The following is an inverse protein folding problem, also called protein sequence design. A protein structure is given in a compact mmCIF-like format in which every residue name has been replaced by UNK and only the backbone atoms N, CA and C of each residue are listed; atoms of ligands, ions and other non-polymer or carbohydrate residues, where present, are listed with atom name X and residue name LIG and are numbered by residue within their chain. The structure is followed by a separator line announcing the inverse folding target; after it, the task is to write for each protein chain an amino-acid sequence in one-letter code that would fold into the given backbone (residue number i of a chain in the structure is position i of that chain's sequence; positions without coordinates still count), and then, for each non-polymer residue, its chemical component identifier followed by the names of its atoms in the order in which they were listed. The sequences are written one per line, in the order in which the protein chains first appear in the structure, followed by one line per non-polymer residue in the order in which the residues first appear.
data_IF_972088802771
#
_entry.id   IF_972088802771
#
_cell.length_a   1.000
_cell.length_b   1.000
_cell.length_c   1.000
_cell.angle_alpha   90.00
_cell.angle_beta   90.00
_cell.angle_gamma   90.00
#
_symmetry.space_group_name_H-M   'P 1'
#
loop_
_entity.id
_entity.type
_entity.pdbx_description
1 polymer ?
#
# COMPACT_ATOMS: atom_id res chain seq x y z
N UNK A 1 33.30 30.71 -10.24
CA UNK A 1 33.04 29.43 -9.58
C UNK A 1 32.37 28.44 -10.08
N UNK A 2 33.05 27.16 -10.03
CA UNK A 2 31.71 26.25 -10.31
C UNK A 2 30.83 25.63 -9.64
N UNK A 3 29.98 25.46 -9.47
CA UNK A 3 28.66 24.69 -8.49
C UNK A 3 27.97 24.48 -8.68
N UNK A 4 27.57 23.17 -7.69
CA UNK A 4 26.57 22.12 -8.29
C UNK A 4 25.44 22.41 -9.12
N UNK A 5 25.12 24.00 -9.29
CA UNK A 5 24.39 24.33 -10.34
C UNK A 5 25.24 24.47 -11.77
N UNK A 6 26.32 23.92 -12.16
CA UNK A 6 26.96 23.96 -13.29
C UNK A 6 26.89 22.55 -13.60
N UNK A 7 26.52 21.53 -12.99
CA UNK A 7 26.37 20.55 -13.59
C UNK A 7 25.58 20.04 -14.22
N UNK A 8 25.46 19.09 -15.50
CA UNK A 8 24.14 19.08 -16.48
C UNK A 8 23.38 18.19 -15.58
N UNK A 9 21.91 18.39 -15.59
CA UNK A 9 20.86 17.38 -14.80
C UNK A 9 21.05 16.24 -14.93
N UNK A 10 21.53 15.57 -16.01
CA UNK A 10 21.56 14.23 -15.78
C UNK A 10 23.13 13.56 -14.78
N UNK A 11 23.47 14.25 -14.98
CA UNK A 11 24.47 13.97 -14.13
C UNK A 11 24.45 14.02 -12.51
N UNK A 12 23.38 15.32 -12.29
CA UNK A 12 23.21 15.88 -10.16
C UNK A 12 22.06 14.60 -10.80
N UNK A 13 21.27 13.97 -11.68
CA UNK A 13 20.39 12.65 -11.22
C UNK A 13 20.91 11.86 -10.95
N UNK A 14 21.69 10.82 -11.88
CA UNK A 14 22.48 10.17 -11.22
C UNK A 14 23.55 9.71 -9.93
N UNK A 15 23.70 10.98 -9.47
CA UNK A 15 24.32 11.34 -7.83
C UNK A 15 23.34 11.23 -6.99
N UNK A 16 22.14 11.26 -7.24
CA UNK A 16 20.76 11.55 -6.52
C UNK A 16 20.27 10.32 -6.51
N UNK A 17 20.62 9.35 -7.37
CA UNK A 17 20.02 7.68 -7.97
C UNK A 17 20.94 7.37 -6.79
N UNK A 18 22.24 7.28 -6.80
CA UNK A 18 23.34 6.67 -6.04
C UNK A 18 23.30 7.17 -5.12
N UNK A 19 23.23 8.54 -4.45
CA UNK A 19 23.16 8.23 -3.04
C UNK A 19 22.09 8.24 -2.56
N UNK A 20 20.85 8.01 -2.71
CA UNK A 20 19.41 7.54 -2.16
C UNK A 20 19.30 6.48 -2.15
N UNK A 21 20.03 5.53 -2.65
CA UNK A 21 20.37 4.60 -3.13
C UNK A 21 20.90 3.46 -2.10
N UNK A 22 21.94 4.29 -1.90
CA UNK A 22 23.56 3.62 -0.98
C UNK A 22 22.82 3.65 0.14
N UNK A 23 21.68 4.90 0.69
CA UNK A 23 21.67 5.51 1.98
C UNK A 23 20.18 6.25 1.59
N UNK A 24 19.06 5.40 1.77
CA UNK A 24 17.59 6.41 1.91
C UNK A 24 17.40 6.76 3.04
N UNK A 25 18.27 6.70 3.98
CA UNK A 25 17.30 7.81 4.91
C UNK A 25 18.38 9.01 4.96
N UNK A 26 19.48 9.24 3.83
CA UNK A 26 19.91 10.57 3.98
C UNK A 26 18.76 11.56 2.50
N UNK A 27 17.94 10.57 1.87
CA UNK A 27 17.05 11.24 1.06
C UNK A 27 16.29 12.48 1.51
N UNK A 28 15.86 12.63 2.48
CA UNK A 28 15.32 14.35 3.01
C UNK A 28 16.67 14.77 3.27
N UNK A 29 17.68 14.88 3.52
CA UNK A 29 18.90 15.52 3.36
C UNK A 29 19.33 16.20 2.63
N UNK A 30 19.33 15.26 1.21
CA UNK A 30 19.06 15.75 -0.06
C UNK A 30 18.31 16.71 -0.59
N UNK A 31 17.19 16.50 -0.76
CA UNK A 31 15.83 17.22 -0.81
C UNK A 31 15.72 18.47 -0.65
N UNK A 32 16.82 18.80 0.60
CA UNK A 32 16.50 20.18 1.01
C UNK A 32 17.75 21.28 0.04
N UNK A 33 18.76 20.43 -0.44
CA UNK A 33 19.88 21.30 -1.08
C UNK A 33 19.13 22.11 -2.16
N UNK A 34 18.20 21.97 -3.14
CA UNK A 34 17.90 22.55 -4.02
C UNK A 34 16.47 22.39 -4.61
N UNK A 35 15.45 22.76 -5.32
CA UNK A 35 14.44 22.31 -5.83
C UNK A 35 14.50 21.04 -6.87
N UNK A 36 16.18 21.17 -7.64
CA UNK A 36 16.42 20.39 -8.83
C UNK A 36 16.71 18.64 -8.13
N UNK A 37 17.29 18.91 -6.89
CA UNK A 37 17.38 17.81 -5.97
C UNK A 37 16.55 17.17 -4.91
N UNK A 38 15.59 17.86 -5.17
CA UNK A 38 14.34 18.13 -4.49
C UNK A 38 13.26 16.98 -5.30
N UNK A 39 12.98 17.48 -6.40
CA UNK A 39 12.76 16.87 -7.27
C UNK A 39 13.04 15.98 -8.00
N UNK A 40 14.30 15.21 -7.93
CA UNK A 40 14.93 13.98 -8.15
C UNK A 40 15.01 13.52 -6.63
N UNK A 41 14.88 13.50 -6.12
CA UNK A 41 14.69 12.58 -4.48
C UNK A 41 13.39 12.31 -4.89
N UNK A 42 12.37 12.78 -4.88
CA UNK A 42 10.86 13.18 -4.96
C UNK A 42 10.45 11.96 -5.71
N UNK A 43 11.11 11.79 -7.56
CA UNK A 43 11.05 10.57 -8.26
C UNK A 43 11.74 9.59 -7.86
N UNK A 44 12.70 9.68 -6.53
CA UNK A 44 13.48 8.08 -6.55
C UNK A 44 12.29 7.42 -5.36
N UNK A 45 12.24 8.63 -4.43
CA UNK A 45 11.45 8.08 -2.86
C UNK A 45 9.84 7.35 -3.32
N UNK A 46 9.09 8.15 -4.41
CA UNK A 46 7.64 8.26 -4.53
C UNK A 46 7.41 6.67 -5.40
N UNK A 47 8.14 6.66 -6.23
CA UNK A 47 8.28 5.04 -7.42
C UNK A 47 7.08 4.09 -6.42
N UNK A 48 8.15 3.69 -4.82
CA UNK A 48 6.97 2.98 -3.99
C UNK A 48 6.55 3.44 -2.91
N UNK A 49 5.18 2.93 -2.81
CA UNK A 49 4.66 3.91 -1.42
C UNK A 49 4.12 2.46 -0.57
N UNK A 50 4.43 2.58 0.76
CA UNK A 50 3.59 1.44 1.77
C UNK A 50 2.81 2.65 2.29
N UNK A 51 1.85 2.05 2.46
CA UNK A 51 0.55 2.87 3.48
C UNK A 51 -0.42 1.77 3.90
N UNK A 52 -0.76 2.29 5.49
CA UNK A 52 -1.34 1.13 5.99
C UNK A 52 -2.97 1.91 6.22
N UNK A 53 -3.68 1.27 6.42
CA UNK A 53 -5.28 1.68 6.73
C UNK A 53 -4.91 2.71 7.92
N UNK A 54 -4.04 3.10 8.85
CA UNK A 54 -4.00 3.60 10.05
C UNK A 54 -3.60 5.24 9.24
N UNK A 55 -3.02 5.32 8.41
CA UNK A 55 -2.19 6.39 7.66
C UNK A 55 -2.83 7.11 6.31
N UNK A 56 -4.28 7.02 6.16
CA UNK A 56 -4.74 7.12 4.94
C UNK A 56 -4.91 8.83 5.20
N UNK A 57 -5.04 9.53 6.16
CA UNK A 57 -4.59 11.10 6.16
C UNK A 57 -3.20 11.08 5.76
N UNK A 58 -1.88 10.58 5.86
CA UNK A 58 -0.53 10.71 5.20
C UNK A 58 -0.51 11.02 4.01
N UNK A 59 -1.61 10.02 3.74
CA UNK A 59 -1.74 9.80 2.00
C UNK A 59 -2.08 10.82 1.36
N UNK A 60 -3.13 11.00 1.86
CA UNK A 60 -4.09 12.52 0.58
C UNK A 60 -3.19 13.44 0.96
N UNK A 61 -2.33 13.94 2.41
CA UNK A 61 -1.41 14.68 2.38
C UNK A 61 -0.56 14.86 1.95
N UNK A 62 0.52 13.88 1.86
CA UNK A 62 1.90 14.04 1.03
C UNK A 62 1.95 13.87 -0.58
N UNK A 63 0.56 12.98 -0.93
CA UNK A 63 0.33 12.13 -2.72
C UNK A 63 0.48 13.74 -3.08
N UNK A 64 0.95 14.63 -3.40
CA UNK A 64 0.71 15.60 -4.30
C UNK A 64 0.37 15.10 -6.31
N UNK A 65 -0.28 15.92 -6.88
CA UNK A 65 -0.84 15.46 -7.99
C UNK A 65 0.67 14.98 -9.09
N UNK A 66 1.92 15.71 -8.45
CA UNK A 66 3.14 15.35 -8.92
C UNK A 66 3.75 14.05 -8.31
N UNK A 67 3.36 13.69 -7.32
CA UNK A 67 4.40 12.80 -6.82
C UNK A 67 3.34 11.17 -7.05
N UNK A 68 2.02 11.88 -7.61
CA UNK A 68 1.06 10.37 -7.86
C UNK A 68 2.21 10.08 -9.37
N UNK A 69 2.49 11.05 -9.84
CA UNK A 69 2.77 10.23 -11.45
C UNK A 69 4.52 10.06 -11.45
N UNK A 70 4.86 10.12 -9.96
CA UNK A 70 6.47 8.92 -9.95
C UNK A 70 6.03 7.67 -9.24
N UNK A 71 4.47 7.59 -8.80
CA UNK A 71 3.85 6.27 -8.23
C UNK A 71 4.22 5.17 -9.42
N UNK A 72 4.74 3.84 -8.90
CA UNK A 72 4.92 2.63 -9.51
C UNK A 72 4.57 1.33 -8.82
N UNK A 73 4.61 1.47 -7.57
CA UNK A 73 4.51 0.40 -6.86
C UNK A 73 3.22 0.76 -5.52
N UNK A 74 2.31 0.29 -5.34
CA UNK A 74 1.69 0.65 -3.82
C UNK A 74 1.68 -0.66 -3.04
N UNK A 75 1.37 -0.74 -1.76
CA UNK A 75 1.60 -1.35 -0.55
C UNK A 75 0.26 -1.08 0.06
N UNK A 76 -0.71 -1.81 -0.22
CA UNK A 76 -1.90 -1.41 1.33
C UNK A 76 -2.05 -2.37 2.16
N UNK A 77 -1.63 -1.91 3.36
CA UNK A 77 -1.70 -2.95 4.33
C UNK A 77 -2.80 -2.46 5.79
N UNK A 78 -3.93 -3.03 5.34
CA UNK A 78 -5.37 -2.84 6.38
C UNK A 78 -4.29 -3.68 7.81
N UNK A 79 -4.40 -2.73 8.51
CA UNK A 79 -4.94 -3.12 10.27
C UNK A 79 -5.53 -3.61 10.38
N UNK A 80 -6.01 -4.84 10.82
CA UNK A 80 -7.14 -5.55 11.88
C UNK A 80 -7.28 -5.17 13.54
N UNK A 81 -8.14 -5.42 13.98
CA UNK A 81 -8.44 -4.85 15.49
C UNK A 81 -7.63 -6.12 16.16
N UNK A 82 -6.66 -5.73 16.92
CA UNK A 82 -6.00 -6.02 18.47
C UNK A 82 -6.60 -7.06 19.07
N UNK A 83 -6.39 -8.07 18.99
CA UNK A 83 -6.86 -9.55 20.03
C UNK A 83 -5.97 -10.16 20.86
N UNK A 84 -6.49 -10.57 22.68
CA UNK A 84 -5.78 -11.43 23.46
C UNK A 84 -5.22 -12.22 22.83
N UNK A 85 -3.68 -11.55 22.32
CA UNK A 85 -2.91 -13.52 21.98
C UNK A 85 -2.60 -14.09 22.51
N UNK A 86 -2.59 -14.09 24.09
CA UNK A 86 -2.15 -15.23 24.81
C UNK A 86 -3.37 -15.83 25.31
N UNK A 87 -4.06 -15.21 25.82
CA UNK A 87 -5.58 -15.58 25.84
C UNK A 87 -6.51 -16.91 25.06
N UNK A 88 -5.58 -16.28 23.98
CA UNK A 88 -6.81 -16.88 22.33
C UNK A 88 -6.04 -17.54 22.04
N UNK A 89 -4.62 -18.03 22.02
CA UNK A 89 -3.41 -18.86 21.05
C UNK A 89 -3.79 -19.98 20.71
N UNK A 90 -5.04 -20.78 21.73
CA UNK A 90 -5.10 -21.89 21.22
C UNK A 90 -6.68 -22.22 20.54
N UNK A 91 -7.40 -21.22 20.60
CA UNK A 91 -8.85 -21.03 20.05
C UNK A 91 -8.60 -21.07 18.03
N UNK A 92 -9.33 -21.56 17.45
CA UNK A 92 -9.95 -21.02 16.28
C UNK A 92 -10.51 -19.68 16.48
N UNK A 93 -9.71 -18.93 15.22
CA UNK A 93 -11.49 -17.32 15.33
C UNK A 93 -12.74 -18.18 15.08
N UNK A 94 -13.99 -17.24 15.75
CA UNK A 94 -14.96 -17.42 15.53
C UNK A 94 -15.33 -16.62 14.42
N UNK A 95 -16.53 -17.38 13.72
CA UNK A 95 -17.70 -17.12 12.94
C UNK A 95 -17.38 -15.31 13.10
N UNK A 96 -18.16 -14.82 14.12
CA UNK A 96 -18.08 -13.60 15.03
C UNK A 96 -16.81 -12.76 14.81
N UNK A 97 -15.58 -12.95 14.44
CA UNK A 97 -14.39 -12.53 14.85
C UNK A 97 -14.34 -12.26 13.28
N UNK A 98 -14.70 -13.53 12.52
CA UNK A 98 -14.07 -13.44 11.18
C UNK A 98 -15.25 -12.29 9.82
N UNK A 99 -16.29 -12.26 11.07
CA UNK A 99 -17.26 -11.09 10.38
C UNK A 99 -16.20 -9.59 10.59
N UNK A 100 -16.15 -9.82 11.79
CA UNK A 100 -15.92 -8.19 12.53
C UNK A 100 -14.42 -8.07 11.01
N UNK A 101 -13.63 -8.75 11.09
CA UNK A 101 -12.30 -8.37 10.58
C UNK A 101 -12.36 -8.52 9.20
N UNK A 102 -13.68 -9.00 8.76
CA UNK A 102 -14.26 -8.58 7.00
C UNK A 102 -14.67 -7.44 7.17
N UNK A 103 -15.33 -6.91 8.06
CA UNK A 103 -15.92 -5.47 8.37
C UNK A 103 -14.83 -4.38 8.16
N UNK A 104 -14.14 -4.40 9.12
CA UNK A 104 -12.44 -3.61 9.63
C UNK A 104 -12.15 -3.40 7.97
N UNK A 105 -11.90 -4.73 7.40
CA UNK A 105 -11.38 -4.90 6.05
C UNK A 105 -12.29 -3.90 4.80
N UNK A 106 -13.22 -4.40 5.08
CA UNK A 106 -13.70 -3.51 4.04
C UNK A 106 -13.68 -1.85 4.38
N UNK A 107 -14.06 -1.53 6.07
CA UNK A 107 -14.51 -0.19 5.76
C UNK A 107 -12.79 0.55 5.45
N UNK A 108 -11.95 0.01 5.76
CA UNK A 108 -10.62 0.43 4.99
C UNK A 108 -10.15 0.29 3.86
N UNK A 109 -10.41 -0.82 2.67
CA UNK A 109 -10.24 -0.76 1.43
C UNK A 109 -10.98 0.68 0.70
N UNK A 110 -12.34 1.03 1.32
CA UNK A 110 -13.26 1.55 0.51
C UNK A 110 -12.33 3.38 0.79
N UNK A 111 -12.51 3.93 1.37
CA UNK A 111 -11.66 5.06 2.14
C UNK A 111 -10.08 5.31 0.92
N UNK A 112 -9.68 4.03 1.16
CA UNK A 112 -8.38 3.53 -0.26
C UNK A 112 -8.52 4.12 -1.24
N UNK A 113 -9.89 3.41 -2.01
CA UNK A 113 -10.24 3.23 -3.52
C UNK A 113 -10.35 4.86 -3.57
N UNK A 114 -11.32 5.28 -3.37
CA UNK A 114 -11.67 6.29 -3.31
C UNK A 114 -10.14 7.70 -3.40
N UNK A 115 -9.88 7.70 -2.59
CA UNK A 115 -8.26 8.49 -2.63
C UNK A 115 -7.61 8.60 -4.01
N UNK A 116 -7.12 6.90 -4.30
CA UNK A 116 -6.42 6.46 -5.90
C UNK A 116 -7.28 6.82 -7.01
N UNK A 117 -9.07 6.59 -6.75
CA UNK A 117 -9.40 7.05 -8.01
C UNK A 117 -9.59 8.56 -8.01
N UNK A 118 -9.44 9.48 -6.97
CA UNK A 118 -9.16 10.79 -7.25
C UNK A 118 -8.02 11.19 -7.80
N UNK A 119 -7.04 10.32 -8.16
CA UNK A 119 -5.96 10.81 -9.03
C UNK A 119 -6.00 10.86 -10.51
N UNK A 120 -7.16 10.12 -10.78
CA UNK A 120 -7.46 10.12 -12.42
C UNK A 120 -8.06 11.22 -13.28
N UNK A 121 -8.17 12.77 -11.68
CA UNK A 121 -8.94 13.86 -12.35
C UNK A 121 -8.38 14.64 -13.54
N UNK A 122 -8.57 15.31 -14.68
CA UNK A 122 -8.23 15.81 -15.98
C UNK A 122 -7.34 16.67 -15.26
N UNK A 123 -7.07 17.31 -14.28
CA UNK A 123 -6.36 18.64 -13.41
C UNK A 123 -5.25 17.62 -13.74
N UNK A 124 -4.43 16.84 -13.22
CA UNK A 124 -3.47 15.98 -13.81
C UNK A 124 -3.58 15.59 -15.28
N UNK A 125 -1.76 15.64 -16.08
CA UNK A 125 -2.03 16.43 -16.80
C UNK A 125 -2.10 14.87 -17.90
N UNK A 126 -2.71 14.65 -19.57
CA UNK A 126 -2.84 13.81 -20.10
C UNK A 126 -2.51 12.55 -19.68
N UNK A 127 -3.44 11.44 -19.77
CA UNK A 127 -3.56 10.18 -19.41
C UNK A 127 -2.78 9.12 -20.30
N UNK A 128 -2.26 9.80 -21.13
CA UNK A 128 -1.81 8.72 -22.11
C UNK A 128 0.05 8.10 -22.42
N UNK A 129 0.27 8.47 -21.66
CA UNK A 129 1.75 8.77 -21.34
C UNK A 129 1.80 7.74 -19.31
N UNK A 130 0.49 7.63 -18.98
CA UNK A 130 1.40 6.76 -17.52
C UNK A 130 1.15 5.62 -17.48
N UNK A 131 2.52 5.37 -17.12
CA UNK A 131 2.85 3.90 -16.93
C UNK A 131 2.25 3.32 -15.93
N UNK A 132 1.58 2.33 -15.80
CA UNK A 132 0.37 1.63 -14.99
C UNK A 132 1.25 1.46 -13.22
N UNK A 133 -0.05 1.27 -12.78
CA UNK A 133 0.60 1.53 -11.15
C UNK A 133 0.32 -0.77 -10.72
N UNK A 134 1.43 -0.97 -10.06
CA UNK A 134 1.02 -2.56 -9.43
C UNK A 134 0.64 -1.84 -8.03
N UNK A 135 -0.05 -3.05 -7.74
CA UNK A 135 -0.85 -2.74 -6.41
C UNK A 135 -1.04 -3.80 -5.67
N UNK A 136 -0.33 -3.91 -4.38
CA UNK A 136 -0.24 -4.65 -4.01
C UNK A 136 -1.39 -4.63 -2.35
N UNK A 137 -2.09 -5.53 -1.82
CA UNK A 137 -3.39 -5.43 -0.71
C UNK A 137 -3.08 -6.45 0.31
N UNK A 138 -2.96 -6.19 1.51
CA UNK A 138 -2.49 -7.25 1.63
C UNK A 138 -3.75 -6.62 3.56
N UNK A 139 -3.47 -7.39 4.45
CA UNK A 139 -4.06 -7.32 5.87
C UNK A 139 -3.09 -7.83 7.10
N UNK A 140 -2.88 -7.34 7.92
CA UNK A 140 -2.80 -7.73 9.17
C UNK A 140 -3.28 -7.24 10.76
N UNK A 141 -2.80 -8.34 11.62
CA UNK A 141 -3.21 -7.60 13.28
C UNK A 141 -2.21 -7.82 13.73
N UNK A 142 -2.54 -6.62 14.40
CA UNK A 142 -0.61 -6.23 14.83
C UNK A 142 -0.61 -7.22 16.33
N UNK A 143 -1.34 -7.69 17.17
CA UNK A 143 -1.76 -9.32 18.00
C UNK A 143 -0.70 -10.26 17.33
N UNK A 144 -0.98 -10.12 15.97
CA UNK A 144 0.02 -11.92 15.00
C UNK A 144 1.29 -11.67 14.79
N UNK A 145 1.96 -10.09 15.34
CA UNK A 145 3.37 -9.99 14.74
C UNK A 145 4.48 -9.90 16.60
N UNK A 146 3.34 -10.59 18.16
CA UNK A 146 4.02 -10.07 18.98
C UNK A 146 5.31 -11.10 19.12
N UNK A 147 6.50 -11.17 19.69
CA UNK A 147 7.68 -11.61 19.88
C UNK A 147 7.39 -12.97 20.60
N UNK A 148 8.30 -14.33 20.32
CA UNK A 148 7.69 -15.37 21.13
C UNK A 148 8.72 -16.09 22.24
N UNK A 149 7.94 -14.95 23.05
CA UNK A 149 9.18 -15.32 24.43
C UNK A 149 8.52 -16.91 24.79
N UNK A 150 8.01 -17.69 24.51
CA UNK A 150 7.56 -19.13 25.42
C UNK A 150 7.05 -20.17 24.76
N UNK A 151 6.92 -20.13 23.46
CA UNK A 151 6.86 -21.15 22.47
C UNK A 151 5.58 -20.99 21.36
N UNK A 152 4.71 -20.09 22.21
CA UNK A 152 3.02 -19.85 21.83
C UNK A 152 3.27 -19.14 20.34
N UNK A 153 4.01 -18.93 19.42
CA UNK A 153 3.60 -18.62 18.03
C UNK A 153 3.39 -19.88 16.95
N UNK A 154 3.90 -20.64 17.51
CA UNK A 154 3.56 -21.81 16.10
C UNK A 154 2.45 -22.00 16.21
N UNK A 155 1.65 -21.92 16.89
CA UNK A 155 0.01 -22.06 17.28
C UNK A 155 -1.17 -21.23 17.39
N UNK A 156 -0.29 -20.03 17.14
CA UNK A 156 -0.93 -18.55 16.68
C UNK A 156 -1.70 -18.50 14.71
N UNK A 157 -0.59 -18.87 14.10
CA UNK A 157 -1.02 -19.09 13.27
C UNK A 157 -1.86 -19.53 12.38
N UNK A 158 -1.91 -21.38 13.63
CA UNK A 158 -2.95 -22.48 12.95
C UNK A 158 -4.52 -21.26 13.81
N UNK A 159 -4.93 -20.42 14.32
CA UNK A 159 -5.68 -19.75 14.66
C UNK A 159 -6.55 -19.09 13.35
N UNK A 160 -5.97 -18.50 12.42
CA UNK A 160 -6.44 -18.30 11.28
C UNK A 160 -6.38 -19.05 9.74
N UNK A 161 -5.94 -19.87 9.75
CA UNK A 161 -5.02 -20.47 8.90
C UNK A 161 -6.06 -21.06 7.54
N UNK A 162 -7.46 -21.26 8.50
CA UNK A 162 -8.62 -21.44 7.04
C UNK A 162 -9.55 -20.04 7.23
N UNK A 163 -9.18 -19.31 8.31
CA UNK A 163 -10.08 -18.02 7.88
C UNK A 163 -9.32 -16.71 6.65
N UNK A 164 -10.72 -16.17 6.14
CA UNK A 164 -10.82 -15.52 5.15
C UNK A 164 -11.14 -14.38 5.49
N UNK A 165 -10.72 -13.41 4.57
CA UNK A 165 -11.33 -11.60 4.58
C UNK A 165 -12.53 -11.55 3.20
N UNK A 166 -13.54 -11.36 3.70
CA UNK A 166 -14.78 -11.18 2.53
C UNK A 166 -14.24 -9.39 2.35
N UNK A 167 -14.95 -9.13 0.69
CA UNK A 167 -15.40 -7.60 1.38
C UNK A 167 -17.07 -7.48 1.46
N UNK A 168 -17.27 -7.18 2.38
CA UNK A 168 -18.97 -7.01 2.51
C UNK A 168 -19.67 -5.74 1.39
N UNK A 169 -19.98 -5.87 0.79
CA UNK A 169 -20.96 -5.43 -0.33
C UNK A 169 -21.97 -5.02 0.66
N UNK A 170 -22.20 -3.74 1.08
CA UNK A 170 -23.14 -2.60 1.60
C UNK A 170 -23.88 -2.21 0.11
N UNK A 171 -25.29 -2.95 0.01
CA UNK A 171 -25.93 -2.39 -1.25
C UNK A 171 -26.20 -0.93 -1.50
N UNK A 172 -25.41 0.62 -0.99
CA UNK A 172 -25.46 1.14 -1.52
C UNK A 172 -23.98 1.91 -1.49
N UNK A 173 -23.44 1.29 -1.33
CA UNK A 173 -21.91 1.87 -1.56
C UNK A 173 -21.29 1.22 -2.75
N UNK A 174 -21.21 2.23 -3.90
CA UNK A 174 -20.77 1.40 -5.36
C UNK A 174 -19.18 1.69 -4.63
N UNK A 175 -18.03 0.59 -4.94
CA UNK A 175 -16.45 0.78 -5.10
C UNK A 175 -16.15 1.36 -6.28
N UNK A 176 -15.33 2.83 -6.19
CA UNK A 176 -14.88 3.21 -7.08
C UNK A 176 -14.39 2.82 -8.43
N UNK A 177 -13.72 2.96 -9.44
CA UNK A 177 -12.96 2.79 -10.66
C UNK A 177 -11.79 2.87 -10.48
N UNK A 178 -10.50 2.18 -10.55
CA UNK A 178 -9.52 2.42 -10.45
C UNK A 178 -8.37 1.85 -11.85
N UNK A 179 -8.77 2.90 -12.70
CA UNK A 179 -7.95 2.75 -14.14
C UNK A 179 -6.54 2.85 -14.17
N UNK A 180 -5.41 3.51 -13.17
CA UNK A 180 -4.79 4.08 -13.17
C UNK A 180 -4.11 2.13 -12.29
N UNK A 181 -4.44 1.30 -12.24
CA UNK A 181 -3.61 0.20 -11.84
C UNK A 181 -3.73 -1.07 -13.18
N UNK A 182 -2.73 -1.45 -12.92
CA UNK A 182 -2.13 -2.23 -14.14
C UNK A 182 -2.02 -3.66 -13.34
N UNK A 183 -1.70 -3.62 -12.60
CA UNK A 183 -1.18 -5.42 -11.87
C UNK A 183 -1.63 -4.85 -10.30
N UNK A 184 -2.35 -6.43 -10.17
CA UNK A 184 -2.77 -6.42 -8.85
C UNK A 184 -2.57 -7.65 -8.01
N UNK A 185 -2.00 -7.17 -6.79
CA UNK A 185 -1.13 -8.81 -6.29
C UNK A 185 -1.96 -8.53 -4.79
N UNK A 186 -2.35 -10.13 -4.31
CA UNK A 186 -3.20 -10.34 -3.05
C UNK A 186 -1.56 -10.95 -2.01
N UNK A 187 -2.46 -10.25 -0.72
CA UNK A 187 -1.31 -10.86 0.70
C UNK A 187 -0.12 -10.34 0.61
N UNK A 188 0.53 -10.31 1.30
CA UNK A 188 1.96 -10.04 1.90
C UNK A 188 3.19 -10.88 2.92
N UNK A 189 3.90 -11.95 2.62
CA UNK A 189 4.35 -12.76 3.72
C UNK A 189 3.75 -13.40 4.47
N UNK A 190 4.52 -14.70 5.03
CA UNK A 190 3.70 -15.27 6.14
C UNK A 190 2.75 -15.24 7.33
N UNK A 191 2.92 -14.01 7.32
CA UNK A 191 1.64 -13.12 8.41
C UNK A 191 0.59 -12.48 7.83
N UNK A 192 0.21 -12.42 6.81
CA UNK A 192 -0.73 -11.66 6.26
C UNK A 192 -2.13 -12.87 6.81
N UNK A 193 -3.04 -12.14 6.59
CA UNK A 193 -4.48 -13.04 6.82
C UNK A 193 -5.06 -12.99 5.25
N UNK A 194 -5.31 -14.26 4.92
CA UNK A 194 -6.32 -14.78 3.46
C UNK A 194 -7.20 -14.10 3.64
N UNK A 195 -7.19 -13.30 1.74
CA UNK A 195 -8.32 -12.81 1.25
C UNK A 195 -8.74 -14.26 0.99
N UNK A 196 -10.69 -13.97 0.58
CA UNK A 196 -10.96 -15.14 -0.15
C UNK A 196 -11.06 -15.07 -1.34
N UNK A 197 -10.64 -15.91 -2.48
CA UNK A 197 -10.87 -15.92 -3.98
C UNK A 197 -11.97 -15.05 -4.54
N UNK A 198 -13.12 -14.62 -4.09
CA UNK A 198 -14.04 -14.11 -4.58
C UNK A 198 -13.82 -12.63 -4.15
N UNK A 199 -13.24 -12.41 -2.64
CA UNK A 199 -13.04 -10.80 -2.52
C UNK A 199 -11.60 -10.70 -3.36
N UNK A 200 -10.86 -11.10 -3.72
CA UNK A 200 -9.75 -10.85 -4.59
C UNK A 200 -10.66 -10.47 -5.91
N UNK A 201 -11.21 -11.14 -6.68
CA UNK A 201 -12.35 -11.42 -8.00
C UNK A 201 -13.24 -9.63 -8.23
N UNK A 202 -13.64 -9.53 -6.75
CA UNK A 202 -14.68 -8.31 -6.33
C UNK A 202 -13.60 -7.02 -6.23
N UNK A 203 -12.53 -6.97 -5.93
CA UNK A 203 -11.24 -6.24 -5.81
C UNK A 203 -10.93 -5.84 -7.04
N UNK A 204 -10.54 -6.85 -8.09
CA UNK A 204 -10.01 -6.83 -9.75
C UNK A 204 -10.87 -6.31 -10.55
N UNK A 205 -12.43 -6.53 -10.21
CA UNK A 205 -13.42 -6.30 -11.29
C UNK A 205 -13.30 -4.56 -11.30
N UNK A 206 -12.86 -3.84 -10.21
CA UNK A 206 -12.89 -2.19 -9.98
C UNK A 206 -11.43 -2.07 -10.95
N UNK A 207 -10.61 -2.42 -11.49
CA UNK A 207 -9.24 -2.07 -12.08
C UNK A 207 -9.51 -2.44 -13.74
N UNK A 208 -10.25 -1.60 -14.51
CA UNK A 208 -9.90 -1.84 -15.63
C UNK A 208 -8.93 -2.83 -16.49
N UNK A 209 -7.85 -2.30 -16.08
CA UNK A 209 -6.39 -2.28 -17.00
C UNK A 209 -5.45 -3.54 -16.69
N UNK A 210 -6.37 -3.90 -15.29
CA UNK A 210 -5.40 -5.30 -14.64
C UNK A 210 -5.25 -6.13 -15.72
N UNK A 211 -3.70 -6.31 -16.10
CA UNK A 211 -3.55 -7.59 -17.12
C UNK A 211 -2.96 -8.97 -16.05
N UNK A 212 -2.24 -8.55 -15.00
CA UNK A 212 -1.26 -9.37 -14.22
C UNK A 212 -2.02 -9.36 -12.74
N UNK A 213 -2.82 -10.53 -12.09
CA UNK A 213 -2.97 -10.90 -11.29
C UNK A 213 -2.58 -12.42 -10.67
N UNK A 214 -2.06 -11.84 -9.50
CA UNK A 214 -1.14 -13.58 -8.34
C UNK A 214 -1.86 -13.52 -7.47
#
# INVERSE_FOLDING_TARGET
MAGWSSLPPEVTREIVHLAVKSNPESACEFATISRDWQDYVEENTFVSLKIRSTQMQQLRDIVTPLRQSYIRNMTFEVILPEYDAKSLAWYKETLEEQQLNSRYFTDAILPFFDAVASWNSPAAGKLEERRGISLRISACCPSDKVPDRYGVLRRRYKRWDRSVLEILRNDNRKIPLLPAISEFLCGDDSYSRKLSPKACCDIAAQMPNVHTMD
#
